data_IF_684077255326
#
_entry.id   IF_684077255326
#
_cell.length_a   1.000
_cell.length_b   1.000
_cell.length_c   1.000
_cell.angle_alpha   90.00
_cell.angle_beta   90.00
_cell.angle_gamma   90.00
#
_symmetry.space_group_name_H-M   'P 1'
#
loop_
_entity.id
_entity.type
_entity.pdbx_description
1 polymer ?
#
# COMPACT_ATOMS: atom_id res chain seq x y z
N UNK A 1 -5.97 -11.48 3.42
CA UNK A 1 -6.81 -10.77 2.38
C UNK A 1 -8.33 -12.39 2.50
N UNK A 2 -9.34 -12.16 2.71
CA UNK A 2 -10.22 -13.05 2.74
C UNK A 2 -10.81 -13.31 1.41
N UNK A 3 -10.16 -13.41 0.51
CA UNK A 3 -10.65 -13.62 -0.76
C UNK A 3 -11.50 -14.75 -1.08
N UNK A 4 -13.06 -14.64 -0.27
CA UNK A 4 -13.61 -15.73 -0.20
C UNK A 4 -15.28 -15.85 -1.36
N UNK A 5 -15.06 -14.81 -2.21
CA UNK A 5 -16.21 -14.20 -3.32
C UNK A 5 -15.20 -15.36 -4.79
N UNK A 6 -16.07 -16.29 -5.10
CA UNK A 6 -15.88 -17.50 -5.71
C UNK A 6 -16.97 -16.59 -7.05
N UNK A 7 -15.29 -16.07 -8.16
CA UNK A 7 -16.12 -15.61 -9.38
C UNK A 7 -16.11 -16.81 -10.11
N UNK A 8 -17.54 -17.23 -10.24
CA UNK A 8 -17.79 -18.54 -11.29
C UNK A 8 -17.66 -17.99 -12.98
N UNK A 9 -17.47 -18.70 -13.68
CA UNK A 9 -17.26 -18.30 -15.36
C UNK A 9 -18.74 -18.81 -15.82
N UNK A 10 -19.60 -18.29 -16.23
CA UNK A 10 -21.00 -18.31 -16.93
C UNK A 10 -21.93 -20.31 -15.84
N UNK A 11 -22.85 -19.76 -15.61
CA UNK A 11 -23.79 -20.61 -15.48
C UNK A 11 -24.78 -20.86 -16.01
N UNK A 12 -25.79 -22.46 -16.31
CA UNK A 12 -27.14 -22.53 -17.04
C UNK A 12 -28.08 -21.01 -16.72
N UNK A 13 -28.84 -21.28 -17.83
CA UNK A 13 -30.25 -20.37 -18.00
C UNK A 13 -30.66 -20.54 -16.97
N UNK A 14 -31.18 -18.97 -16.31
CA UNK A 14 -31.85 -18.79 -14.42
C UNK A 14 -31.18 -18.42 -13.63
N UNK A 15 -29.60 -18.09 -13.58
CA UNK A 15 -28.89 -17.99 -12.49
C UNK A 15 -28.90 -16.10 -12.46
N UNK A 16 -28.86 -15.42 -13.88
CA UNK A 16 -28.94 -14.14 -13.78
C UNK A 16 -30.21 -12.88 -13.39
N UNK A 17 -30.92 -13.85 -12.02
CA UNK A 17 -32.06 -13.21 -11.72
C UNK A 17 -31.51 -13.06 -10.19
N UNK A 18 -30.70 -14.00 -9.43
CA UNK A 18 -30.01 -13.72 -8.50
C UNK A 18 -28.86 -13.50 -8.37
N UNK A 19 -27.87 -13.63 -9.05
CA UNK A 19 -26.52 -13.77 -8.95
C UNK A 19 -26.03 -12.26 -10.00
N UNK A 20 -24.58 -11.47 -8.99
CA UNK A 20 -24.73 -10.41 -9.50
C UNK A 20 -23.43 -10.46 -10.63
N UNK A 21 -23.82 -9.20 -11.51
CA UNK A 21 -22.66 -9.42 -12.32
C UNK A 21 -21.54 -8.63 -11.88
N UNK A 22 -20.41 -9.23 -12.39
CA UNK A 22 -19.20 -8.06 -12.48
C UNK A 22 -18.78 -7.64 -13.22
N UNK A 23 -18.43 -8.89 -14.51
CA UNK A 23 -18.14 -8.60 -15.91
C UNK A 23 -18.90 -9.58 -16.50
N UNK A 24 -18.66 -9.12 -18.36
CA UNK A 24 -19.55 -9.86 -18.99
C UNK A 24 -18.45 -11.54 -18.43
N UNK A 25 -19.71 -12.22 -18.71
CA UNK A 25 -19.50 -13.87 -18.08
C UNK A 25 -18.83 -13.96 -16.77
N UNK A 26 -18.44 -13.09 -16.11
CA UNK A 26 -18.58 -13.47 -14.84
C UNK A 26 -19.15 -12.91 -13.96
N UNK A 27 -19.79 -13.95 -12.83
CA UNK A 27 -20.82 -13.44 -12.21
C UNK A 27 -20.16 -13.86 -10.40
N UNK A 28 -20.84 -13.39 -9.25
CA UNK A 28 -20.60 -13.76 -7.82
C UNK A 28 -21.74 -14.05 -7.26
N UNK A 29 -22.12 -15.12 -6.36
CA UNK A 29 -23.47 -15.36 -5.91
C UNK A 29 -23.74 -14.04 -5.08
N UNK A 30 -25.09 -14.72 -5.25
CA UNK A 30 -26.33 -14.09 -4.27
C UNK A 30 -25.77 -13.42 -3.07
N UNK A 31 -25.74 -12.91 -2.28
CA UNK A 31 -25.20 -12.16 -1.32
C UNK A 31 -23.58 -11.99 -0.93
N UNK A 32 -23.00 -12.35 -2.03
CA UNK A 32 -21.44 -11.70 -2.00
C UNK A 32 -21.80 -10.23 -2.11
N UNK A 33 -20.69 -10.06 -1.32
CA UNK A 33 -19.81 -8.25 -1.88
C UNK A 33 -18.91 -8.12 -3.10
N UNK A 34 -19.67 -7.10 -3.90
CA UNK A 34 -18.56 -6.73 -5.26
C UNK A 34 -17.75 -5.99 -5.05
N UNK A 35 -16.63 -6.02 -4.41
CA UNK A 35 -15.85 -5.35 -4.06
C UNK A 35 -14.79 -5.22 -5.06
N UNK A 36 -14.01 -3.74 -4.80
CA UNK A 36 -12.80 -3.46 -5.71
C UNK A 36 -12.02 -4.24 -5.98
N UNK A 37 -11.44 -5.42 -5.19
CA UNK A 37 -10.47 -6.44 -5.55
C UNK A 37 -11.65 -7.51 -6.30
N UNK A 38 -12.42 -7.71 -5.89
CA UNK A 38 -13.55 -8.63 -6.62
C UNK A 38 -13.44 -8.35 -8.52
N UNK A 39 -14.08 -6.69 -8.45
CA UNK A 39 -14.11 -6.34 -9.84
C UNK A 39 -12.14 -6.44 -10.54
N UNK A 40 -11.37 -6.35 -9.60
CA UNK A 40 -9.87 -6.22 -10.35
C UNK A 40 -9.38 -7.75 -10.91
N UNK A 41 -10.11 -9.07 -10.04
CA UNK A 41 -9.90 -10.27 -9.67
C UNK A 41 -10.34 -10.68 -11.26
N UNK A 42 -11.62 -10.33 -11.59
CA UNK A 42 -12.37 -10.40 -12.80
C UNK A 42 -11.64 -9.94 -13.98
N UNK A 43 -11.30 -8.76 -13.78
CA UNK A 43 -10.36 -8.17 -14.85
C UNK A 43 -9.16 -9.38 -15.19
N UNK A 44 -8.38 -9.21 -14.30
CA UNK A 44 -7.32 -10.14 -14.13
C UNK A 44 -7.70 -11.64 -14.97
N UNK A 45 -8.50 -11.88 -14.55
CA UNK A 45 -9.01 -13.33 -15.05
C UNK A 45 -9.51 -13.30 -16.59
N UNK A 46 -9.85 -12.14 -16.81
CA UNK A 46 -10.15 -11.86 -18.19
C UNK A 46 -9.06 -11.31 -19.39
N UNK A 47 -7.91 -10.93 -18.56
CA UNK A 47 -7.17 -10.58 -19.47
C UNK A 47 -5.75 -10.67 -19.13
N UNK A 48 -4.72 -11.94 -20.27
CA UNK A 48 -3.73 -12.91 -19.94
C UNK A 48 -2.93 -11.83 -19.51
N UNK A 49 -2.48 -11.20 -20.07
CA UNK A 49 -1.48 -9.87 -19.30
C UNK A 49 -1.73 -9.04 -18.75
N UNK A 50 -2.45 -9.04 -18.04
CA UNK A 50 -2.96 -8.40 -16.97
C UNK A 50 -1.86 -8.37 -15.71
N UNK A 51 -1.59 -7.28 -14.93
CA UNK A 51 -0.96 -7.34 -13.85
C UNK A 51 -1.52 -6.26 -12.76
N UNK A 52 -1.50 -7.06 -11.91
CA UNK A 52 -1.99 -6.25 -10.40
C UNK A 52 -1.11 -5.62 -9.84
N UNK A 53 -1.13 -4.16 -9.62
CA UNK A 53 -0.29 -3.16 -9.10
C UNK A 53 -1.32 -2.26 -7.82
N UNK A 54 -0.58 -1.59 -7.26
CA UNK A 54 -1.20 -0.37 -6.06
C UNK A 54 -1.72 -1.40 -4.98
N UNK A 55 -2.89 -0.50 -4.03
CA UNK A 55 -2.68 -1.23 -2.83
C UNK A 55 -2.96 -2.91 -2.51
N UNK A 56 -3.66 -3.19 -3.46
CA UNK A 56 -4.34 -4.86 -3.64
C UNK A 56 -2.84 -5.65 -3.58
N UNK A 57 -1.95 -5.45 -4.38
CA UNK A 57 -0.90 -5.86 -4.88
C UNK A 57 0.44 -5.26 -3.50
N UNK A 58 0.51 -4.07 -3.33
CA UNK A 58 1.34 -3.88 -2.25
C UNK A 58 0.66 -4.64 -0.87
N UNK A 59 -0.60 -5.25 -0.21
CA UNK A 59 -0.78 -6.19 0.65
C UNK A 59 -0.53 -7.39 0.12
N UNK A 60 -0.66 -8.08 -0.89
CA UNK A 60 0.08 -9.06 -1.26
C UNK A 60 1.38 -9.30 -1.00
N UNK A 61 2.23 -8.35 -1.19
CA UNK A 61 3.66 -8.09 -0.71
C UNK A 61 3.85 -8.01 0.74
N UNK A 62 2.99 -7.63 1.45
CA UNK A 62 2.96 -7.54 3.11
C UNK A 62 3.19 -6.16 3.13
N UNK A 63 3.05 -4.98 3.04
CA UNK A 63 3.20 -4.05 2.84
C UNK A 63 2.33 -3.45 4.66
N UNK A 64 2.83 -2.88 5.24
CA UNK A 64 2.66 -2.80 6.80
C UNK A 64 1.31 -2.19 6.78
N UNK A 65 1.07 -1.06 6.19
CA UNK A 65 0.20 0.10 6.47
C UNK A 65 -0.75 0.91 4.82
N UNK A 66 -1.17 0.04 4.25
CA UNK A 66 -1.72 0.43 3.41
C UNK A 66 -3.41 0.82 3.53
N UNK A 67 -3.51 1.72 2.76
CA UNK A 67 -4.60 2.81 2.63
C UNK A 67 -5.70 2.14 2.39
N UNK A 68 -6.71 1.74 2.80
CA UNK A 68 -8.03 0.87 2.26
C UNK A 68 -9.03 1.92 1.48
N UNK A 69 -8.64 3.36 1.33
CA UNK A 69 -9.22 4.06 0.31
C UNK A 69 -8.75 4.44 -1.01
N UNK A 70 -7.57 3.44 -1.05
CA UNK A 70 -7.38 4.12 -2.98
C UNK A 70 -7.71 3.23 -3.63
N UNK A 71 -7.78 3.22 -5.06
CA UNK A 71 -8.32 2.47 -5.70
C UNK A 71 -7.80 1.29 -5.75
N UNK A 72 -7.44 0.04 -6.70
CA UNK A 72 -6.17 -0.55 -7.31
C UNK A 72 -5.90 -0.62 -8.41
N UNK A 73 -5.03 -0.89 -8.81
CA UNK A 73 -4.47 -0.74 -10.07
C UNK A 73 -4.41 -1.88 -10.84
N UNK A 74 -4.39 -1.78 -11.90
CA UNK A 74 -4.65 -3.13 -13.58
C UNK A 74 -4.07 -2.49 -14.29
N UNK A 75 -2.63 -3.11 -14.22
CA UNK A 75 -1.37 -2.47 -15.35
C UNK A 75 -1.68 -3.58 -16.74
N UNK A 76 -1.85 -3.35 -18.04
CA UNK A 76 -2.15 -4.41 -19.28
C UNK A 76 -1.18 -3.75 -20.23
N UNK A 77 -0.76 -4.82 -20.91
CA UNK A 77 0.48 -4.78 -21.69
C UNK A 77 0.06 -3.83 -23.01
N UNK A 78 1.20 -3.60 -23.43
CA UNK A 78 0.99 -2.46 -24.54
C UNK A 78 -0.07 -3.81 -26.33
N UNK A 79 -0.85 -3.22 -26.99
CA UNK A 79 -2.12 -3.82 -27.10
C UNK A 79 -3.06 -4.21 -27.10
N UNK A 80 -3.39 -4.18 -25.64
CA UNK A 80 -4.45 -4.38 -25.13
C UNK A 80 -5.19 -2.97 -24.63
N UNK A 81 -6.43 -3.16 -25.00
CA UNK A 81 -7.27 -1.54 -24.19
C UNK A 81 -7.76 -1.46 -22.91
N UNK A 82 -7.89 -0.48 -22.25
CA UNK A 82 -8.73 -0.92 -21.07
C UNK A 82 -10.15 -1.04 -21.03
N UNK A 83 -10.65 -1.11 -22.13
CA UNK A 83 -11.97 -0.56 -22.71
C UNK A 83 -12.59 1.09 -22.55
N UNK A 84 -14.09 1.45 -22.58
CA UNK A 84 -14.75 2.16 -22.32
C UNK A 84 -14.88 2.82 -20.82
N UNK A 85 -14.89 1.31 -20.36
CA UNK A 85 -16.07 1.57 -18.92
C UNK A 85 -15.05 0.72 -17.97
N UNK A 86 -14.86 1.72 -17.06
CA UNK A 86 -13.84 1.27 -15.83
C UNK A 86 -14.40 0.95 -14.54
N UNK A 87 -14.35 -0.48 -14.46
CA UNK A 87 -15.65 -0.29 -12.76
C UNK A 87 -15.25 0.45 -11.77
N UNK A 88 -16.33 0.93 -11.08
CA UNK A 88 -15.62 1.89 -9.62
C UNK A 88 -14.92 1.08 -8.90
N UNK A 89 -13.79 1.91 -8.23
CA UNK A 89 -12.40 1.32 -7.22
C UNK A 89 -11.57 0.40 -7.56
N UNK A 90 -11.49 0.43 -9.24
CA UNK A 90 -10.34 -0.07 -9.68
C UNK A 90 -9.97 0.85 -11.30
N UNK A 91 -8.73 1.05 -11.02
CA UNK A 91 -8.55 2.12 -12.25
C UNK A 91 -7.37 0.63 -13.16
N UNK A 92 -7.46 1.13 -14.66
CA UNK A 92 -6.96 0.96 -15.46
C UNK A 92 -6.02 1.28 -16.30
N UNK A 93 -4.85 0.89 -16.49
CA UNK A 93 -3.60 1.70 -17.20
C UNK A 93 -2.80 0.57 -18.29
N UNK A 94 -2.20 1.45 -19.19
CA UNK A 94 -2.05 0.70 -20.24
C UNK A 94 -0.35 1.09 -19.84
N UNK A 95 0.83 0.04 -19.71
CA UNK A 95 1.83 0.39 -19.16
C UNK A 95 3.27 -0.22 -19.21
N UNK A 96 4.06 0.02 -19.31
CA UNK A 96 5.39 -1.02 -19.35
C UNK A 96 5.69 -0.96 -17.47
N UNK A 97 6.30 -1.80 -17.14
CA UNK A 97 6.64 -1.96 -15.81
C UNK A 97 7.74 -1.86 -15.41
N UNK A 98 8.61 -0.91 -14.66
CA UNK A 98 10.35 -1.07 -14.35
C UNK A 98 10.82 -2.22 -13.30
N UNK A 99 9.84 -2.68 -12.51
CA UNK A 99 10.27 -4.29 -11.65
C UNK A 99 10.17 -5.65 -12.58
N UNK A 100 9.79 -6.65 -11.64
CA UNK A 100 9.99 -8.10 -12.31
C UNK A 100 7.94 -8.19 -12.39
N UNK A 101 7.75 -8.87 -13.32
CA UNK A 101 6.35 -9.11 -12.91
C UNK A 101 6.61 -10.63 -12.23
N UNK A 102 5.79 -11.10 -10.96
CA UNK A 102 5.73 -12.33 -10.26
C UNK A 102 4.49 -12.86 -10.39
N UNK A 103 4.13 -13.89 -10.45
CA UNK A 103 3.17 -14.84 -10.37
C UNK A 103 3.37 -15.29 -9.24
N UNK A 104 2.07 -15.10 -8.52
CA UNK A 104 1.42 -15.31 -7.29
C UNK A 104 -0.06 -15.91 -6.95
N UNK A 105 -0.17 -16.75 -6.18
CA UNK A 105 -1.09 -17.96 -6.30
C UNK A 105 -1.59 -17.34 -4.68
N UNK A 106 -2.65 -15.97 -4.91
CA UNK A 106 -3.75 -15.43 -3.98
C UNK A 106 -5.19 -16.41 -3.64
N UNK A 107 -4.83 -17.19 -2.99
CA UNK A 107 -6.04 -17.64 -2.15
C UNK A 107 -6.68 -18.73 -3.35
N UNK A 108 -5.80 -19.59 -4.23
CA UNK A 108 -5.98 -20.57 -4.66
C UNK A 108 -5.99 -19.89 -6.30
N UNK A 109 -5.58 -18.42 -6.40
CA UNK A 109 -6.01 -18.02 -7.58
C UNK A 109 -4.72 -17.53 -8.18
N UNK A 110 -4.30 -18.23 -9.30
CA UNK A 110 -3.08 -17.68 -10.05
C UNK A 110 -2.98 -16.28 -10.60
N UNK A 111 -2.11 -15.22 -9.92
CA UNK A 111 -2.43 -13.64 -10.39
C UNK A 111 -0.93 -13.63 -11.07
N UNK A 112 -0.71 -12.20 -11.81
CA UNK A 112 0.68 -11.49 -11.65
C UNK A 112 0.44 -10.70 -11.30
N UNK A 113 1.78 -10.58 -10.29
CA UNK A 113 1.82 -9.26 -9.58
C UNK A 113 3.23 -7.91 -10.22
N UNK A 114 2.57 -6.42 -10.10
CA UNK A 114 4.17 -6.04 -10.48
C UNK A 114 4.89 -6.16 -9.27
N UNK A 115 6.45 -5.63 -9.31
CA UNK A 115 6.89 -5.87 -8.49
C UNK A 115 7.07 -4.60 -7.12
N UNK A 116 7.73 -4.63 -5.97
CA UNK A 116 7.60 -3.88 -4.80
C UNK A 116 7.63 -1.97 -5.28
N UNK A 117 8.72 -1.81 -6.50
CA UNK A 117 9.10 -0.82 -7.11
C UNK A 117 8.11 0.12 -7.81
N UNK A 118 7.30 -0.77 -8.83
CA UNK A 118 5.89 -0.35 -9.48
C UNK A 118 5.11 -0.16 -8.67
N UNK A 119 4.63 -0.89 -7.89
CA UNK A 119 3.11 -0.73 -6.56
C UNK A 119 3.77 0.47 -6.12
N UNK A 120 4.99 0.52 -5.39
CA UNK A 120 4.86 1.99 -4.69
C UNK A 120 4.72 2.90 -5.21
N UNK A 121 5.51 3.53 -6.70
CA UNK A 121 4.90 4.30 -7.39
C UNK A 121 3.59 4.50 -7.92
N UNK A 122 2.86 3.29 -8.05
CA UNK A 122 1.42 3.49 -8.26
C UNK A 122 0.26 3.95 -7.23
N UNK A 123 0.78 3.51 -5.77
CA UNK A 123 0.04 3.69 -4.52
C UNK A 123 0.54 5.13 -4.17
N UNK A 124 2.14 5.82 -4.88
CA UNK A 124 2.17 6.79 -4.10
C UNK A 124 1.79 7.91 -5.07
N UNK A 125 1.30 7.88 -6.03
CA UNK A 125 0.94 8.64 -7.16
C UNK A 125 -0.75 9.37 -6.81
N UNK A 126 -1.70 8.19 -6.20
CA UNK A 126 -2.53 8.74 -5.64
C UNK A 126 -3.03 8.91 -4.37
N UNK A 127 -2.01 8.81 -3.40
CA UNK A 127 -1.59 9.38 -1.85
C UNK A 127 -1.12 11.31 -1.92
N UNK A 128 -1.92 11.33 -0.85
CA UNK A 128 -1.44 13.16 -0.05
C UNK A 128 -0.19 13.08 0.16
N UNK A 129 0.94 13.86 0.31
CA UNK A 129 2.16 13.51 0.26
C UNK A 129 2.09 13.24 1.22
N UNK A 130 1.62 13.31 2.95
CA UNK A 130 1.75 12.91 4.55
C UNK A 130 1.22 11.37 4.44
N UNK A 131 0.45 11.06 3.66
CA UNK A 131 0.03 9.48 3.40
C UNK A 131 1.24 9.12 2.54
N UNK A 132 1.69 9.43 1.35
CA UNK A 132 3.20 9.08 0.57
C UNK A 132 3.83 8.80 0.87
N UNK A 133 4.44 9.43 2.41
CA UNK A 133 5.71 10.03 2.95
C UNK A 133 5.66 8.26 4.05
N UNK A 134 4.38 8.23 5.02
CA UNK A 134 4.02 7.02 5.96
C UNK A 134 3.87 5.49 4.60
N UNK A 135 3.72 5.44 3.91
CA UNK A 135 3.44 4.39 2.93
C UNK A 135 4.85 4.13 2.35
N UNK A 136 6.13 5.32 1.92
CA UNK A 136 7.29 4.86 1.32
C UNK A 136 8.05 4.80 2.78
N UNK A 137 7.81 4.81 4.03
CA UNK A 137 9.06 4.44 4.96
C UNK A 137 8.13 2.83 5.58
N UNK A 138 6.77 2.49 5.26
CA UNK A 138 6.92 1.14 4.99
C UNK A 138 7.08 0.33 4.44
N UNK A 139 6.95 0.73 2.95
CA UNK A 139 7.73 0.39 1.75
C UNK A 139 9.13 -0.07 1.36
N UNK A 140 10.04 1.12 2.20
CA UNK A 140 11.39 0.78 2.58
C UNK A 140 11.88 -0.39 3.52
N UNK A 141 11.51 0.05 4.85
CA UNK A 141 10.90 -1.13 5.94
C UNK A 141 10.82 -2.65 5.52
N UNK A 142 9.63 -2.49 4.65
CA UNK A 142 9.29 -4.08 4.32
C UNK A 142 10.10 -4.84 3.43
N UNK A 143 10.61 -3.82 2.27
CA UNK A 143 11.24 -4.39 0.73
C UNK A 143 12.67 -3.98 0.84
N UNK A 144 12.89 -3.08 1.44
CA UNK A 144 14.40 -2.56 1.74
C UNK A 144 14.71 -2.13 0.09
N UNK A 145 14.05 -1.26 -0.81
CA UNK A 145 14.01 -0.31 -2.25
C UNK A 145 14.16 0.90 -1.98
N UNK A 146 14.87 1.46 -1.16
CA UNK A 146 14.95 2.87 -0.83
C UNK A 146 16.12 3.37 -2.71
N UNK A 147 17.18 2.64 -2.36
CA UNK A 147 18.15 2.52 -3.21
C UNK A 147 17.88 2.57 -5.09
N UNK A 148 16.86 1.97 -4.90
CA UNK A 148 15.68 1.29 -6.52
C UNK A 148 14.82 2.41 -7.04
N UNK A 149 14.19 3.48 -5.95
CA UNK A 149 13.17 4.50 -5.67
C UNK A 149 14.07 5.88 -5.82
N UNK A 150 15.06 5.73 -5.39
CA UNK A 150 16.17 6.98 -5.71
C UNK A 150 16.72 6.76 -7.07
N UNK A 151 17.04 5.37 -7.71
CA UNK A 151 17.44 5.38 -9.16
C UNK A 151 16.52 5.66 -10.01
N UNK A 152 15.35 5.33 -9.78
CA UNK A 152 14.32 5.47 -10.67
C UNK A 152 13.83 7.23 -10.46
N UNK A 153 13.61 7.37 -9.38
CA UNK A 153 13.59 9.24 -9.54
C UNK A 153 14.17 9.66 -9.96
N UNK A 154 16.16 9.43 -10.49
CA UNK A 154 16.69 10.16 -11.10
C UNK A 154 17.05 10.12 -12.26
N UNK A 155 16.72 8.54 -12.59
CA UNK A 155 16.31 8.13 -14.37
C UNK A 155 15.36 8.64 -15.08
N UNK A 156 14.25 9.16 -14.60
CA UNK A 156 12.76 8.69 -14.88
C UNK A 156 12.28 10.55 -14.89
N UNK A 157 11.48 11.19 -15.94
CA UNK A 157 10.68 12.32 -16.24
C UNK A 157 10.17 12.26 -15.70
N UNK A 158 9.10 13.65 -15.73
CA UNK A 158 8.34 14.05 -15.49
C UNK A 158 7.30 13.94 -14.36
N UNK A 159 5.93 14.59 -13.72
CA UNK A 159 5.57 14.76 -12.35
C UNK A 159 5.79 14.00 -11.38
N UNK A 160 5.33 12.52 -11.71
CA UNK A 160 5.83 11.22 -10.88
C UNK A 160 7.06 11.00 -10.26
N UNK A 161 8.06 11.47 -11.07
CA UNK A 161 9.15 11.45 -10.71
C UNK A 161 9.88 12.39 -9.65
N UNK A 162 9.26 13.43 -10.29
CA UNK A 162 9.67 14.93 -9.74
C UNK A 162 9.18 14.65 -7.90
N UNK A 163 8.20 14.45 -7.93
CA UNK A 163 6.75 13.92 -6.97
C UNK A 163 8.31 13.44 -6.00
N UNK A 164 8.41 11.64 -6.23
CA UNK A 164 9.04 10.73 -5.72
C UNK A 164 10.38 11.59 -5.22
N UNK A 165 10.88 12.06 -6.00
CA UNK A 165 12.56 12.94 -5.50
C UNK A 165 12.36 13.69 -4.11
N UNK A 166 10.94 14.76 -4.21
CA UNK A 166 10.72 15.92 -3.11
C UNK A 166 10.39 14.65 -1.93
N UNK A 167 9.09 13.53 -1.97
CA UNK A 167 9.11 12.55 -0.89
C UNK A 167 10.20 12.33 -0.88
N UNK A 168 10.82 11.22 -1.10
CA UNK A 168 11.77 10.64 -0.48
C UNK A 168 12.58 11.68 0.24
N UNK A 169 12.87 12.96 0.53
CA UNK A 169 13.84 13.74 1.15
C UNK A 169 12.89 14.21 2.70
N UNK A 170 11.75 13.07 2.78
CA UNK A 170 10.92 13.11 3.70
C UNK A 170 10.70 11.56 4.69
N UNK A 171 11.28 11.00 3.87
CA UNK A 171 11.27 9.46 4.37
C UNK A 171 12.28 9.35 5.60
N UNK A 172 11.93 8.45 6.44
CA UNK A 172 12.33 8.27 7.57
C UNK A 172 12.11 6.86 8.37
N UNK A 173 12.21 5.66 7.25
CA UNK A 173 11.95 4.19 7.08
C UNK A 173 12.17 4.04 8.87
N UNK A 174 12.55 4.45 9.77
CA UNK A 174 12.95 3.67 11.07
C UNK A 174 11.56 4.13 11.79
N UNK A 175 10.32 4.93 11.37
CA UNK A 175 9.13 4.98 11.70
C UNK A 175 8.26 3.03 12.04
N UNK A 176 7.89 2.82 13.10
CA UNK A 176 6.95 1.77 13.01
C UNK A 176 5.57 1.67 12.70
N UNK A 177 4.85 2.88 12.65
CA UNK A 177 3.55 2.74 12.50
C UNK A 177 3.28 4.33 11.82
N UNK A 178 2.17 3.49 10.58
CA UNK A 178 1.98 4.57 9.78
C UNK A 178 1.47 6.22 10.69
N UNK A 179 0.91 6.53 11.68
CA UNK A 179 0.95 7.84 12.51
C UNK A 179 1.94 8.12 12.75
N UNK A 180 3.08 7.89 13.61
CA UNK A 180 4.61 8.19 13.87
C UNK A 180 5.54 9.03 12.16
N UNK A 181 5.31 8.01 11.05
CA UNK A 181 5.17 9.42 9.84
C UNK A 181 4.52 10.18 9.60
N UNK A 182 3.53 10.04 10.03
CA UNK A 182 1.74 11.33 9.63
C UNK A 182 2.62 12.14 10.74
N UNK A 183 2.77 11.95 11.82
CA UNK A 183 3.53 13.07 13.41
C UNK A 183 4.92 13.49 12.55
N UNK A 184 5.64 13.12 12.50
CA UNK A 184 6.69 13.29 12.26
C UNK A 184 6.97 14.39 10.68
N UNK A 185 6.01 13.71 10.16
CA UNK A 185 5.82 14.56 8.76
C UNK A 185 4.96 15.91 9.09
N UNK A 186 4.26 15.78 9.88
CA UNK A 186 3.68 17.44 10.37
C UNK A 186 4.64 17.93 11.26
N UNK A 187 5.03 17.72 12.34
CA UNK A 187 6.25 18.56 12.81
C UNK A 187 7.29 19.24 11.98
N UNK A 188 7.91 18.03 11.12
CA UNK A 188 9.16 19.09 10.12
C UNK A 188 8.26 20.14 9.12
N UNK A 189 6.95 19.73 8.61
CA UNK A 189 6.34 20.91 7.90
C UNK A 189 6.28 22.12 8.95
N UNK A 190 5.72 21.76 10.40
CA UNK A 190 5.73 23.13 11.04
C UNK A 190 7.04 23.61 11.69
N UNK A 191 8.28 23.50 10.55
CA UNK A 191 9.37 23.77 11.25
C UNK A 191 10.24 23.24 12.65
N UNK A 192 9.01 21.99 13.27
CA UNK A 192 9.80 21.21 14.38
C UNK A 192 10.70 20.87 13.53
N UNK A 193 12.19 20.99 13.33
CA UNK A 193 13.11 20.27 12.81
C UNK A 193 14.13 19.80 13.99
N UNK A 194 14.32 18.44 14.02
CA UNK A 194 15.01 17.82 15.46
C UNK A 194 14.74 16.38 15.96
N UNK A 195 12.95 16.21 15.14
CA UNK A 195 12.62 14.97 16.02
C UNK A 195 13.61 13.35 15.11
N UNK A 196 13.91 12.79 15.92
CA UNK A 196 14.48 11.83 15.42
C UNK A 196 13.40 10.50 15.94
N UNK A 197 13.10 9.44 14.54
CA UNK A 197 12.39 8.40 14.49
C UNK A 197 12.95 7.70 16.07
N UNK A 198 12.39 6.39 16.70
CA UNK A 198 13.07 5.75 17.19
C UNK A 198 14.36 6.14 18.25
N UNK A 199 14.24 7.12 19.13
CA UNK A 199 15.25 7.73 19.81
C UNK A 199 15.55 6.99 21.08
N UNK A 200 17.07 6.88 21.35
CA UNK A 200 17.17 6.45 22.52
C UNK A 200 17.53 6.62 23.78
N UNK A 201 17.32 6.68 24.45
CA UNK A 201 17.00 7.52 26.12
C UNK A 201 17.78 6.88 27.37
N UNK A 202 18.65 6.88 27.83
CA UNK A 202 19.34 6.23 28.59
C UNK A 202 18.66 7.12 30.13
N UNK A 203 18.12 6.00 31.04
CA UNK A 203 17.21 6.53 32.32
C UNK A 203 18.05 5.50 33.61
N UNK A 204 17.91 5.92 34.77
CA UNK A 204 18.66 5.47 35.46
C UNK A 204 18.23 3.88 36.18
N UNK A 205 17.69 3.51 35.21
CA UNK A 205 17.81 1.68 35.24
C UNK A 205 18.07 1.00 33.77
N UNK A 206 18.54 1.50 32.87
CA UNK A 206 18.74 1.13 31.48
C UNK A 206 18.32 2.46 30.28
N UNK A 207 17.91 1.77 29.28
CA UNK A 207 17.42 2.27 27.98
C UNK A 207 16.14 1.82 27.48
N UNK A 208 15.47 3.45 27.53
CA UNK A 208 13.87 2.58 26.39
C UNK A 208 14.09 3.50 25.36
N UNK A 209 13.33 3.46 24.84
CA UNK A 209 13.05 3.86 22.77
C UNK A 209 12.07 4.40 22.81
N UNK A 210 11.86 5.62 22.72
CA UNK A 210 10.87 6.34 22.16
C UNK A 210 10.58 6.87 20.98
N UNK A 211 9.47 6.71 20.46
CA UNK A 211 9.27 7.00 18.84
C UNK A 211 9.57 8.08 18.13
N UNK A 212 9.77 9.51 19.13
CA UNK A 212 10.38 10.31 18.60
C UNK A 212 10.83 11.02 19.54
N UNK A 213 12.00 11.24 19.11
CA UNK A 213 12.94 12.16 20.30
C UNK A 213 13.59 13.40 19.99
N UNK A 214 13.52 15.15 20.39
CA UNK A 214 14.45 15.87 19.88
C UNK A 214 15.56 16.10 21.21
N UNK A 215 16.27 15.58 20.60
CA UNK A 215 17.89 15.62 21.71
C UNK A 215 18.35 17.17 21.64
N UNK A 216 17.54 18.27 21.24
CA UNK A 216 18.57 19.68 21.74
C UNK A 216 17.11 20.06 22.73
N UNK A 217 16.32 19.86 22.26
CA UNK A 217 15.18 20.22 23.69
C UNK A 217 14.79 19.65 25.18
N UNK A 218 15.18 18.03 24.84
CA UNK A 218 14.97 17.60 25.97
C UNK A 218 13.73 16.39 25.84
N UNK A 219 12.53 17.02 24.69
CA UNK A 219 11.12 16.43 24.50
C UNK A 219 11.44 14.83 23.66
N UNK A 220 10.35 14.28 24.54
CA UNK A 220 9.98 12.69 24.01
C UNK A 220 8.20 12.66 23.53
N UNK A 221 8.15 12.45 22.48
CA UNK A 221 6.57 11.71 22.30
C UNK A 221 6.94 10.43 21.70
N UNK A 222 5.46 9.83 22.40
CA UNK A 222 5.18 8.48 21.84
C UNK A 222 3.96 8.41 21.53
N UNK A 223 3.63 7.96 20.41
CA UNK A 223 2.14 7.40 19.83
C UNK A 223 1.19 6.42 20.85
N UNK A 224 0.63 6.90 21.42
CA UNK A 224 -0.30 5.54 21.65
C UNK A 224 -1.31 5.65 20.78
N UNK A 225 -1.48 4.20 20.69
CA UNK A 225 -2.08 3.26 19.60
C UNK A 225 -3.35 2.83 20.24
N UNK A 226 -4.49 2.77 19.91
CA UNK A 226 -5.79 2.42 20.76
C UNK A 226 -5.34 1.00 21.16
N UNK A 227 -4.55 0.03 20.69
CA UNK A 227 -3.99 -1.25 21.55
C UNK A 227 -3.21 -1.41 22.23
N UNK A 228 -2.76 -0.53 22.73
CA UNK A 228 -1.46 -0.75 24.22
C UNK A 228 -1.79 -1.13 25.34
N UNK A 229 -3.38 -1.35 25.60
CA UNK A 229 -4.50 -1.48 26.70
C UNK A 229 -4.84 -3.29 26.39
N UNK A 230 -4.63 -3.63 26.22
CA UNK A 230 -4.92 -5.55 25.65
C UNK A 230 -4.31 -6.45 26.95
N UNK A 231 -3.03 -5.94 27.13
CA UNK A 231 -2.21 -7.45 27.89
C UNK A 231 -1.78 -6.29 29.13
N UNK A 232 -1.75 -7.36 30.32
CA UNK A 232 -1.03 -7.13 31.57
C UNK A 232 0.42 -6.64 31.51
N UNK A 233 1.21 -7.04 30.34
CA UNK A 233 2.61 -7.10 30.09
C UNK A 233 2.96 -5.83 29.40
N UNK A 234 2.33 -5.19 28.79
CA UNK A 234 2.62 -3.77 28.19
C UNK A 234 2.33 -2.66 29.53
N UNK A 235 1.39 -2.96 30.33
CA UNK A 235 1.56 -2.15 31.55
C UNK A 235 3.09 -2.05 32.68
N UNK A 236 3.50 -3.27 32.37
CA UNK A 236 5.13 -3.67 33.46
C UNK A 236 5.94 -2.94 32.60
N UNK A 237 5.75 -2.47 30.77
CA UNK A 237 7.18 -2.26 30.04
C UNK A 237 6.92 -0.70 30.12
N UNK A 238 5.61 0.10 30.78
CA UNK A 238 5.79 1.25 30.51
C UNK A 238 5.71 2.10 31.91
N UNK A 239 5.91 1.24 32.99
CA UNK A 239 6.43 1.57 34.50
C UNK A 239 7.77 2.38 34.78
#
# INVERSE_FOLDING_TARGET
>A
MRARAEIVVAHGPGAERTWRRVRHGMYVPPGEEVTAQVRALAELRARPTAVLSGPAAARAWGHPWVADFVEDVIVITPGEHPGSTIPAGISIRRGALDDDIVHADIGGTPLRLAGPLDVTIDCVEKLSDPEAIAFLDGAIRAWDIESRLKEWAATNRGRGAKRMRELLQWVDWRAESRPESLLRTLLRRSGCTGWVPQFLVHVRGGSKWIDLGDPVYLIGREYQGKGHWESAEDRKRDA
#
